data_IF_440632223093
#
_entry.id   IF_440632223093
#
_cell.length_a   1.000
_cell.length_b   1.000
_cell.length_c   1.000
_cell.angle_alpha   90.00
_cell.angle_beta   90.00
_cell.angle_gamma   90.00
#
_symmetry.space_group_name_H-M   'P 1'
#
loop_
_entity.id
_entity.type
_entity.pdbx_description
1 polymer ?
#
# COMPACT_ATOMS: atom_id res chain seq x y z
N UNK A 1 12.26 21.88 -18.22
CA UNK A 1 13.13 20.88 -17.68
C UNK A 1 13.29 20.23 -18.79
N UNK A 2 14.45 19.94 -19.01
CA UNK A 2 15.12 19.35 -20.01
C UNK A 2 14.82 17.77 -20.31
N UNK A 3 14.16 17.58 -21.92
CA UNK A 3 13.29 15.96 -21.91
C UNK A 3 13.92 15.03 -21.39
N UNK A 4 15.53 15.14 -21.56
CA UNK A 4 15.93 13.67 -21.31
C UNK A 4 16.20 13.03 -20.07
N UNK A 5 15.70 14.18 -18.72
CA UNK A 5 15.76 13.88 -17.48
C UNK A 5 14.83 13.08 -16.86
N UNK A 6 13.23 13.45 -17.91
CA UNK A 6 12.15 12.87 -17.10
C UNK A 6 12.09 11.24 -17.98
N UNK A 7 12.35 11.08 -19.44
CA UNK A 7 12.61 9.86 -20.11
C UNK A 7 13.49 8.58 -19.07
N UNK A 8 14.75 9.07 -18.64
CA UNK A 8 15.45 8.19 -18.10
C UNK A 8 14.86 8.04 -16.17
N UNK A 9 14.11 9.12 -16.08
CA UNK A 9 13.53 8.74 -14.66
C UNK A 9 12.27 8.25 -14.45
N UNK A 10 11.91 8.07 -15.17
CA UNK A 10 10.59 7.05 -15.33
C UNK A 10 10.91 5.93 -15.82
N UNK A 11 11.98 5.54 -16.68
CA UNK A 11 12.69 3.98 -17.15
C UNK A 11 13.33 3.68 -15.80
N UNK A 12 14.17 4.49 -14.89
CA UNK A 12 14.54 3.74 -14.01
C UNK A 12 14.00 3.33 -12.75
N UNK A 13 12.51 4.39 -12.35
CA UNK A 13 11.97 4.05 -11.15
C UNK A 13 11.15 2.84 -10.93
N UNK A 14 11.73 2.10 -9.42
CA UNK A 14 11.19 1.14 -9.13
C UNK A 14 10.24 0.73 -7.94
N UNK A 15 8.68 1.19 -8.31
CA UNK A 15 8.01 1.03 -7.09
C UNK A 15 8.11 -0.25 -5.81
N UNK A 16 8.30 -1.44 -7.36
CA UNK A 16 7.94 -2.78 -6.69
C UNK A 16 9.44 -3.07 -5.41
N UNK A 17 10.00 -2.26 -5.00
CA UNK A 17 11.04 -2.52 -4.01
C UNK A 17 10.30 -2.05 -2.43
N UNK A 18 9.85 -1.21 -2.51
CA UNK A 18 9.36 -0.79 -1.43
C UNK A 18 7.85 -1.07 -0.79
N UNK A 19 6.55 -1.62 -2.24
CA UNK A 19 5.96 -2.19 -1.85
C UNK A 19 5.82 -3.90 -1.44
N UNK A 20 7.07 -4.62 -2.18
CA UNK A 20 8.08 -5.44 -1.41
C UNK A 20 7.82 -6.22 -0.14
N UNK A 21 8.93 -4.63 0.28
CA UNK A 21 9.67 -4.72 1.50
C UNK A 21 8.19 -4.42 2.52
N UNK A 22 6.78 -4.06 2.38
CA UNK A 22 6.11 -3.70 2.94
C UNK A 22 5.20 -4.94 3.28
N UNK A 23 4.96 -5.97 2.03
CA UNK A 23 4.33 -7.26 1.88
C UNK A 23 5.00 -8.42 2.63
N UNK A 24 6.22 -8.09 2.76
CA UNK A 24 6.97 -9.34 3.37
C UNK A 24 7.11 -8.81 4.84
N UNK A 25 6.94 -7.87 5.24
CA UNK A 25 6.16 -7.59 6.68
C UNK A 25 5.26 -7.52 7.40
N UNK A 26 4.43 -6.98 6.49
CA UNK A 26 2.65 -7.45 6.62
C UNK A 26 2.47 -9.19 6.45
N UNK A 27 3.37 -9.83 5.84
CA UNK A 27 3.19 -11.13 5.74
C UNK A 27 3.47 -12.23 6.57
N UNK A 28 4.72 -11.67 7.58
CA UNK A 28 5.62 -11.87 8.58
C UNK A 28 4.50 -11.79 9.84
N UNK A 29 3.45 -10.81 9.80
CA UNK A 29 3.15 -10.60 10.83
C UNK A 29 1.85 -11.55 10.79
N UNK A 30 0.93 -11.81 9.31
CA UNK A 30 -0.08 -12.27 9.67
C UNK A 30 0.65 -14.52 9.70
N UNK A 31 1.80 -14.19 9.33
CA UNK A 31 2.11 -15.82 9.73
C UNK A 31 2.16 -15.72 11.21
N UNK A 32 2.87 -15.10 11.63
CA UNK A 32 3.02 -14.92 13.35
C UNK A 32 1.37 -14.99 14.14
N UNK A 33 0.50 -14.30 13.54
CA UNK A 33 -0.91 -14.53 14.13
C UNK A 33 -1.23 -15.68 13.88
N UNK A 34 -0.70 -16.23 12.94
CA UNK A 34 -1.51 -17.70 12.25
C UNK A 34 -1.01 -18.82 13.13
N UNK A 35 0.12 -18.97 13.66
CA UNK A 35 0.82 -20.01 14.26
C UNK A 35 0.68 -19.48 15.91
N UNK A 36 0.12 -18.72 16.50
CA UNK A 36 0.42 -18.70 18.04
C UNK A 36 -1.04 -19.20 18.69
N UNK A 37 -1.21 -20.28 19.12
CA UNK A 37 -1.74 -21.04 20.25
C UNK A 37 -1.22 -20.05 21.60
N UNK A 38 -0.87 -19.00 21.85
CA UNK A 38 -0.41 -18.55 22.92
C UNK A 38 -1.07 -17.73 24.31
N UNK A 39 -0.89 -18.80 25.34
CA UNK A 39 -0.93 -18.58 26.62
C UNK A 39 -2.76 -18.32 27.67
N UNK A 40 -2.07 -19.14 28.65
CA UNK A 40 -2.91 -19.51 29.72
C UNK A 40 -3.73 -18.37 30.87
N UNK A 41 -4.45 -17.87 30.23
CA UNK A 41 -5.70 -17.70 31.40
C UNK A 41 -7.16 -17.25 30.27
N UNK A 42 -8.17 -18.11 30.63
CA UNK A 42 -9.33 -18.60 29.96
C UNK A 42 -9.85 -16.83 29.36
N UNK A 43 -9.74 -15.86 30.37
CA UNK A 43 -10.99 -14.64 30.10
C UNK A 43 -9.79 -13.63 29.22
N UNK A 44 -8.42 -13.60 29.39
CA UNK A 44 -7.94 -12.50 28.59
C UNK A 44 -7.50 -13.18 27.54
N UNK A 45 -6.87 -14.43 27.40
CA UNK A 45 -6.55 -14.85 26.12
C UNK A 45 -8.10 -14.54 24.87
N UNK A 46 -8.89 -14.68 25.52
CA UNK A 46 -10.58 -14.20 24.49
C UNK A 46 -10.11 -12.74 23.90
N UNK A 47 -9.71 -11.96 24.86
CA UNK A 47 -9.78 -10.72 24.74
C UNK A 47 -8.56 -10.62 23.53
N UNK A 48 -7.40 -10.96 24.10
CA UNK A 48 -6.34 -10.58 23.08
C UNK A 48 -6.52 -11.33 21.80
N UNK A 49 -6.92 -12.64 21.80
CA UNK A 49 -7.46 -13.52 20.48
C UNK A 49 -8.45 -12.45 19.53
N UNK A 50 -9.28 -12.16 19.94
CA UNK A 50 -10.33 -11.24 19.05
C UNK A 50 -10.01 -9.66 19.06
N UNK A 51 -8.64 -9.54 19.54
CA UNK A 51 -8.15 -8.78 18.91
C UNK A 51 -7.13 -8.63 18.06
N UNK A 52 -6.31 -9.62 18.17
CA UNK A 52 -5.26 -9.71 16.97
C UNK A 52 -6.51 -10.36 15.68
N UNK A 53 -7.49 -10.76 15.86
CA UNK A 53 -8.41 -10.82 15.29
C UNK A 53 -9.08 -9.84 13.97
N UNK A 54 -8.75 -8.53 15.01
CA UNK A 54 -9.72 -7.21 14.40
C UNK A 54 -8.37 -6.59 13.84
N UNK A 55 -6.62 -6.85 14.38
CA UNK A 55 -5.50 -6.58 13.59
C UNK A 55 -5.88 -7.48 12.43
N UNK A 56 -5.91 -8.78 12.09
CA UNK A 56 -5.25 -9.59 10.69
C UNK A 56 -6.65 -8.59 9.82
N UNK A 57 -8.18 -8.71 10.22
CA UNK A 57 -8.84 -8.25 9.01
C UNK A 57 -8.16 -7.09 8.68
N UNK A 58 -8.04 -5.73 9.73
CA UNK A 58 -7.91 -4.54 9.50
C UNK A 58 -6.72 -4.84 8.69
N UNK A 59 -5.50 -5.43 8.82
CA UNK A 59 -4.23 -5.28 8.00
C UNK A 59 -4.85 -5.84 6.37
N UNK A 60 -5.07 -6.98 6.33
CA UNK A 60 -5.52 -7.54 4.85
C UNK A 60 -6.48 -6.52 4.19
N UNK A 61 -6.91 -6.05 4.94
CA UNK A 61 -7.92 -4.42 4.17
C UNK A 61 -6.79 -3.59 3.66
N UNK A 62 -6.03 -2.86 4.72
CA UNK A 62 -5.62 -2.00 4.69
C UNK A 62 -4.32 -2.30 3.25
N UNK A 63 -3.73 -3.91 3.04
CA UNK A 63 -2.91 -4.46 2.04
C UNK A 63 -3.75 -4.66 0.86
N UNK A 64 -5.34 -5.05 0.77
CA UNK A 64 -5.99 -5.13 -0.50
C UNK A 64 -6.26 -3.61 -1.19
N UNK A 65 -6.20 -2.74 0.12
CA UNK A 65 -6.27 -1.13 -0.94
C UNK A 65 -5.19 -0.46 -1.65
N UNK A 66 -3.61 -0.79 -0.50
CA UNK A 66 -2.28 -1.03 -1.35
C UNK A 66 -2.36 -1.50 -2.80
N UNK A 67 -2.53 -2.75 -2.58
CA UNK A 67 -2.72 -3.79 -3.65
C UNK A 67 -3.27 -2.98 -4.79
N UNK A 68 -4.58 -2.34 -4.68
CA UNK A 68 -5.13 -2.00 -5.65
C UNK A 68 -4.62 -0.27 -6.12
N UNK A 69 -4.32 0.18 -5.46
CA UNK A 69 -3.46 1.63 -5.38
C UNK A 69 -1.77 1.19 -6.65
N UNK A 70 -1.29 0.17 -5.96
CA UNK A 70 -0.25 -0.35 -6.47
C UNK A 70 -0.52 -0.52 -8.40
N UNK A 71 -1.59 -1.00 -8.38
CA UNK A 71 -1.80 -2.39 -9.26
C UNK A 71 -2.39 -0.47 -10.70
N UNK A 72 -3.18 0.11 -9.98
CA UNK A 72 -3.56 1.57 -10.84
C UNK A 72 -2.10 2.38 -11.05
N UNK A 73 -1.56 2.61 -10.06
CA UNK A 73 -0.34 3.16 -10.60
C UNK A 73 1.02 2.54 -11.37
N UNK A 74 0.63 1.19 -11.35
CA UNK A 74 1.44 0.31 -12.36
C UNK A 74 0.95 0.67 -14.03
N UNK A 75 -0.42 0.75 -14.02
CA UNK A 75 -0.50 0.69 -14.99
C UNK A 75 -0.87 1.96 -15.78
N UNK A 76 -0.98 3.43 -14.85
CA UNK A 76 -0.52 4.68 -15.34
C UNK A 76 0.89 4.85 -15.73
N UNK A 77 1.78 4.45 -15.04
CA UNK A 77 3.12 4.24 -15.41
C UNK A 77 3.46 3.65 -16.82
N UNK A 78 2.91 2.57 -16.68
CA UNK A 78 3.25 1.69 -18.18
C UNK A 78 3.03 2.04 -19.44
N UNK A 79 2.06 2.82 -19.16
CA UNK A 79 1.20 3.55 -20.09
C UNK A 79 1.98 4.99 -20.55
N UNK A 80 2.45 5.97 -19.54
CA UNK A 80 3.18 6.63 -20.63
C UNK A 80 4.22 6.15 -20.70
N UNK A 81 4.89 4.88 -19.93
CA UNK A 81 6.46 4.31 -20.47
C UNK A 81 6.53 3.90 -21.85
N UNK A 82 5.00 3.59 -22.10
CA UNK A 82 4.43 3.31 -23.92
C UNK A 82 4.50 4.51 -24.80
N UNK A 83 4.09 5.41 -23.90
CA UNK A 83 3.91 6.90 -25.11
C UNK A 83 5.07 7.70 -24.92
N UNK A 84 6.38 7.41 -24.21
CA UNK A 84 7.37 7.85 -24.03
C UNK A 84 8.96 7.04 -24.85
N UNK A 85 8.28 5.56 -25.07
CA UNK A 85 9.07 4.90 -25.97
C UNK A 85 8.72 5.12 -27.62
N UNK A 86 7.38 5.56 -27.63
CA UNK A 86 6.85 5.58 -29.15
C UNK A 86 6.57 7.06 -29.42
N UNK A 87 7.65 7.49 -28.67
CA UNK A 87 7.14 9.54 -28.77
C UNK A 87 7.36 9.93 -30.15
N UNK A 88 8.09 9.27 -30.91
CA UNK A 88 8.51 9.63 -32.96
C UNK A 88 7.56 9.27 -33.75
N UNK A 89 6.83 8.02 -33.02
CA UNK A 89 6.01 6.86 -33.94
C UNK A 89 4.83 6.74 -32.72
N UNK A 90 3.75 8.16 -32.59
CA UNK A 90 2.68 7.37 -31.77
C UNK A 90 1.30 6.74 -32.73
N UNK A 91 1.58 7.21 -33.92
CA UNK A 91 0.48 6.31 -34.97
C UNK A 91 1.11 5.04 -34.95
N UNK A 92 1.87 4.14 -34.73
CA UNK A 92 2.22 3.15 -34.65
C UNK A 92 1.25 2.34 -33.00
N UNK A 93 1.16 3.67 -32.05
CA UNK A 93 -0.15 2.89 -31.02
C UNK A 93 -1.04 1.83 -31.83
N UNK A 94 -2.35 1.07 -31.35
CA UNK A 94 -3.20 0.77 -31.38
C UNK A 94 -4.30 1.88 -30.72
N UNK A 95 -4.98 2.18 -31.73
CA UNK A 95 -6.22 2.84 -30.84
C UNK A 95 -6.79 2.26 -29.69
N UNK A 96 -6.90 1.09 -29.65
CA UNK A 96 -8.10 0.27 -28.66
C UNK A 96 -7.11 0.56 -27.19
N UNK A 97 -5.37 0.56 -27.18
CA UNK A 97 -4.76 0.64 -26.11
C UNK A 97 -5.28 2.73 -25.65
N UNK A 98 -5.20 3.59 -26.57
CA UNK A 98 -5.14 4.20 -25.96
C UNK A 98 -6.93 5.13 -25.78
N UNK A 99 -7.66 4.37 -26.26
CA UNK A 99 -9.13 4.20 -26.07
C UNK A 99 -8.83 3.80 -24.11
N UNK A 100 -8.47 2.64 -24.08
CA UNK A 100 -8.66 1.86 -22.83
C UNK A 100 -7.91 2.53 -21.61
N UNK A 101 -7.24 3.13 -22.34
CA UNK A 101 -6.19 3.93 -20.92
C UNK A 101 -6.43 5.60 -21.03
N UNK A 102 -7.58 6.45 -22.12
CA UNK A 102 -7.59 7.85 -21.83
C UNK A 102 -7.80 8.43 -20.40
N UNK A 103 -8.17 7.29 -19.90
CA UNK A 103 -8.23 7.73 -18.44
C UNK A 103 -7.32 7.90 -17.82
N UNK A 104 -6.57 7.20 -17.84
CA UNK A 104 -5.24 6.37 -16.96
C UNK A 104 -4.81 8.09 -16.08
N UNK A 105 -4.29 9.03 -17.24
CA UNK A 105 -3.94 10.47 -16.72
C UNK A 105 -4.75 11.27 -15.75
N UNK A 106 -5.54 10.95 -15.51
CA UNK A 106 -7.06 11.03 -14.88
C UNK A 106 -7.71 10.06 -14.02
N UNK A 107 -7.65 9.16 -13.33
CA UNK A 107 -7.57 8.04 -12.72
C UNK A 107 -7.12 8.59 -11.39
N UNK A 108 -8.38 8.31 -10.51
CA UNK A 108 -7.75 8.93 -8.99
C UNK A 108 -8.06 7.30 -8.44
N UNK A 109 -7.24 6.51 -7.92
CA UNK A 109 -7.32 5.15 -7.01
C UNK A 109 -7.23 5.68 -5.12
N UNK A 110 -8.34 5.90 -4.64
CA UNK A 110 -7.85 6.17 -3.20
C UNK A 110 -7.49 4.61 -2.61
N UNK A 111 -6.17 5.27 -2.11
CA UNK A 111 -5.92 4.34 -0.91
C UNK A 111 -6.41 4.48 0.17
N UNK A 112 -7.45 3.51 0.77
CA UNK A 112 -8.05 3.43 2.06
C UNK A 112 -7.04 2.75 3.30
N UNK A 113 -7.08 3.49 4.74
CA UNK A 113 -6.64 3.34 5.55
C UNK A 113 -6.78 3.27 6.62
N UNK A 114 -7.27 1.88 7.70
CA UNK A 114 -7.20 2.15 9.04
C UNK A 114 -6.55 1.79 10.01
N UNK A 115 -6.48 2.93 10.87
CA UNK A 115 -6.00 1.66 12.27
C UNK A 115 -6.80 1.81 13.55
N UNK A 116 -8.10 1.65 13.36
CA UNK A 116 -8.80 1.31 14.72
C UNK A 116 -8.44 0.27 15.58
N UNK A 117 -8.44 -1.08 14.71
CA UNK A 117 -7.76 -1.80 15.72
C UNK A 117 -6.88 -1.87 16.49
N UNK A 118 -6.19 -1.16 15.75
CA UNK A 118 -4.33 -1.17 16.68
C UNK A 118 -4.37 -0.27 17.64
N UNK A 119 -5.57 0.88 17.79
CA UNK A 119 -5.75 2.11 18.52
C UNK A 119 -6.61 0.91 19.60
N UNK A 120 -7.54 0.48 19.18
CA UNK A 120 -8.09 -0.67 20.50
C UNK A 120 -6.98 -1.34 21.19
N UNK A 121 -5.93 -2.15 20.62
CA UNK A 121 -5.15 -3.09 20.67
C UNK A 121 -4.42 -2.02 21.90
N UNK A 122 -4.04 -0.94 21.84
CA UNK A 122 -3.44 -0.31 22.45
C UNK A 122 -3.98 0.59 23.71
N UNK A 123 -5.16 1.03 23.32
CA UNK A 123 -6.19 1.70 24.56
C UNK A 123 -6.66 0.66 25.52
N UNK A 124 -6.71 -0.87 25.29
CA UNK A 124 -7.03 -1.63 26.34
C UNK A 124 -6.19 -2.31 27.02
N UNK A 125 -4.46 -2.11 26.57
CA UNK A 125 -3.33 -2.47 27.47
C UNK A 125 -3.06 -3.41 27.33
N UNK A 126 -4.49 -4.08 25.99
CA UNK A 126 -4.00 -5.88 25.84
C UNK A 126 -2.19 -5.74 25.20
N UNK A 127 -2.18 -4.71 24.51
CA UNK A 127 -0.48 -4.68 24.14
C UNK A 127 0.58 -5.27 25.10
N UNK A 128 0.40 -4.76 26.48
CA UNK A 128 1.88 -4.59 27.63
C UNK A 128 1.16 -6.34 28.21
N UNK A 129 0.25 -7.40 28.16
CA UNK A 129 -0.09 -8.68 28.04
C UNK A 129 1.08 -9.55 27.27
N UNK A 130 1.11 -8.96 25.83
CA UNK A 130 1.74 -10.05 25.27
C UNK A 130 2.78 -9.73 24.99
N UNK A 131 3.66 -11.25 25.36
CA UNK A 131 5.29 -11.37 25.58
C UNK A 131 5.98 -11.53 24.58
N UNK A 132 5.51 -11.46 23.46
CA UNK A 132 6.50 -11.56 22.47
C UNK A 132 6.71 -9.90 21.85
N UNK A 133 7.81 -8.86 22.10
CA UNK A 133 7.67 -7.76 22.04
C UNK A 133 8.03 -7.56 20.63
N UNK A 134 9.04 -8.51 19.94
CA UNK A 134 9.59 -8.61 18.62
C UNK A 134 8.26 -8.60 17.54
N UNK A 135 7.06 -9.45 18.17
CA UNK A 135 5.73 -9.54 16.99
C UNK A 135 5.63 -7.68 17.34
N UNK A 136 4.97 -7.14 18.35
CA UNK A 136 4.63 -5.95 18.67
C UNK A 136 5.37 -4.81 17.99
N UNK A 137 6.72 -4.98 17.65
CA UNK A 137 7.52 -4.09 17.04
C UNK A 137 7.23 -4.33 15.68
N UNK A 138 7.32 -5.51 14.91
CA UNK A 138 6.63 -5.86 13.31
C UNK A 138 5.29 -5.12 13.02
N UNK A 139 4.76 -5.48 14.24
CA UNK A 139 3.12 -5.09 13.96
C UNK A 139 3.04 -3.54 13.92
N UNK A 140 3.48 -2.96 15.28
CA UNK A 140 3.59 -1.29 14.33
C UNK A 140 4.21 -0.90 13.49
N UNK A 141 5.36 -1.76 13.16
CA UNK A 141 6.45 -1.18 11.47
C UNK A 141 5.02 -1.29 10.32
N UNK A 142 4.40 -2.55 10.75
CA UNK A 142 3.36 -3.05 9.17
C UNK A 142 2.37 -1.71 9.20
N UNK A 143 1.64 -1.06 10.46
CA UNK A 143 1.12 -0.45 9.94
C UNK A 143 1.65 1.12 9.77
N UNK A 144 3.02 1.41 10.34
CA UNK A 144 2.99 2.83 9.96
C UNK A 144 3.54 2.49 8.61
N UNK A 145 4.15 1.31 7.50
CA UNK A 145 3.89 1.58 6.57
C UNK A 145 2.82 1.52 5.70
N UNK A 146 1.72 0.86 6.29
CA UNK A 146 0.59 0.85 5.35
C UNK A 146 0.20 2.74 5.74
N UNK A 147 0.50 3.42 6.36
CA UNK A 147 -0.13 4.89 6.87
C UNK A 147 0.66 5.77 5.62
N UNK A 148 2.12 5.13 5.86
CA UNK A 148 2.73 6.17 4.94
C UNK A 148 2.51 5.74 3.36
N UNK A 149 2.43 4.58 2.86
CA UNK A 149 1.71 4.77 1.72
C UNK A 149 0.71 5.62 1.33
N UNK A 150 -0.49 5.12 2.83
CA UNK A 150 -1.68 5.93 2.23
C UNK A 150 -1.32 7.89 2.04
N UNK A 151 -0.61 8.42 2.89
CA UNK A 151 0.09 9.68 2.65
C UNK A 151 0.72 9.69 1.32
N UNK A 152 1.73 8.72 1.24
CA UNK A 152 2.00 9.22 -0.38
C UNK A 152 1.32 9.20 -1.14
N UNK A 153 0.04 8.35 -1.08
CA UNK A 153 -0.57 8.09 -2.40
C UNK A 153 -1.49 9.18 -2.58
N UNK A 154 -2.24 10.00 -1.41
CA UNK A 154 -3.05 11.52 -1.22
C UNK A 154 -2.05 12.61 -1.90
N UNK A 155 -0.37 12.30 -1.60
CA UNK A 155 0.02 13.41 -2.25
C UNK A 155 0.22 13.43 -3.64
N UNK A 156 0.97 12.42 -3.93
CA UNK A 156 0.78 11.81 -5.22
C UNK A 156 -0.10 12.73 -6.17
N UNK A 157 -1.84 12.17 -5.51
CA UNK A 157 -2.86 12.56 -6.58
C UNK A 157 -3.24 14.06 -6.52
N UNK A 158 -3.13 14.15 -4.89
CA UNK A 158 -3.03 16.21 -4.81
C UNK A 158 -2.13 16.42 -5.82
N UNK A 159 -1.08 16.45 -6.04
CA UNK A 159 0.33 16.97 -7.07
C UNK A 159 -0.49 17.03 -8.41
N UNK A 160 -0.70 15.61 -9.06
CA UNK A 160 -1.30 15.31 -9.92
C UNK A 160 -2.99 16.30 -10.44
N UNK A 161 -3.34 16.90 -9.64
CA UNK A 161 -4.41 17.52 -9.80
C UNK A 161 -4.31 19.08 -9.84
N UNK A 162 -3.52 19.70 -8.90
CA UNK A 162 -2.79 20.96 -8.56
C UNK A 162 -2.25 21.36 -10.24
N UNK A 163 -1.81 20.11 -11.16
CA UNK A 163 -0.60 20.37 -12.52
C UNK A 163 -1.74 20.31 -13.41
N UNK A 164 -2.59 19.31 -13.14
CA UNK A 164 -3.64 19.44 -14.47
C UNK A 164 -5.01 20.38 -14.39
N UNK A 165 -4.91 21.30 -13.60
CA UNK A 165 -5.95 22.27 -12.83
C UNK A 165 -5.68 23.28 -13.91
N UNK A 166 -4.30 24.05 -13.83
CA UNK A 166 -3.47 24.90 -14.51
C UNK A 166 -2.98 25.24 -16.30
#
# INVERSE_FOLDING_TARGET
MKKTNLKEKLQNWKLGNYFRELSIVTAGVFITLAGTDFINSASQEKQINKSMQMIKMELEENLKSINQAEAAYLNEINFFRLLIQKQDSLQTIKASILENNANAPFAYENCEYSEDALEVLKSSALMQQIPDKEFILKLLQAYKGCRKINEDNKDYYKYKQDHITR
#
